data_IF_782358380775
#
_entry.id   IF_782358380775
#
_cell.length_a   1.000
_cell.length_b   1.000
_cell.length_c   1.000
_cell.angle_alpha   90.00
_cell.angle_beta   90.00
_cell.angle_gamma   90.00
#
_symmetry.space_group_name_H-M   'P 1'
#
loop_
_entity.id
_entity.type
_entity.pdbx_description
1 polymer ?
#
# COMPACT_ATOMS: atom_id res chain seq x y z
N UNK A 1 10.25 19.68 10.98
CA UNK A 1 9.67 18.52 10.69
C UNK A 1 8.90 17.34 11.34
N UNK A 2 7.52 17.18 10.62
CA UNK A 2 6.73 16.34 11.82
C UNK A 2 7.25 15.31 12.24
N UNK A 3 6.84 14.81 13.49
CA UNK A 3 7.42 13.35 14.09
C UNK A 3 6.46 12.27 13.31
N UNK A 4 6.59 11.53 12.74
CA UNK A 4 5.86 10.31 12.68
C UNK A 4 5.94 9.20 14.07
N UNK A 5 5.19 9.11 14.30
CA UNK A 5 4.51 7.91 15.16
C UNK A 5 4.40 6.77 14.71
N UNK A 6 5.48 5.64 15.43
CA UNK A 6 4.97 4.25 15.19
C UNK A 6 4.40 3.56 16.58
N UNK A 7 3.40 2.78 16.14
CA UNK A 7 2.26 2.04 17.05
C UNK A 7 2.16 0.70 16.43
N UNK A 8 2.28 -0.39 17.80
CA UNK A 8 1.68 -1.57 17.38
C UNK A 8 0.41 -1.80 17.86
N UNK A 9 -0.45 -1.81 17.22
CA UNK A 9 -1.71 -2.42 17.46
C UNK A 9 -1.99 -4.04 17.76
N UNK A 10 -2.38 -4.60 18.63
CA UNK A 10 -2.60 -6.18 18.82
C UNK A 10 -4.13 -6.76 18.50
N UNK A 11 -4.29 -6.93 17.33
CA UNK A 11 -5.52 -7.73 16.62
C UNK A 11 -5.96 -8.79 17.81
N UNK A 12 -8.11 -8.92 17.44
CA UNK A 12 -8.62 -9.74 18.31
C UNK A 12 -8.26 -11.09 18.13
N UNK A 13 -7.30 -11.45 16.81
CA UNK A 13 -6.69 -12.56 16.47
C UNK A 13 -5.06 -13.11 17.29
N UNK A 14 -4.52 -12.20 17.94
CA UNK A 14 -3.70 -12.48 18.54
C UNK A 14 -2.49 -11.80 18.10
N UNK A 15 -2.42 -11.29 16.46
CA UNK A 15 -1.48 -11.19 15.64
C UNK A 15 -1.04 -9.38 16.10
N UNK A 16 0.12 -8.65 15.93
CA UNK A 16 0.61 -7.04 15.87
C UNK A 16 0.86 -6.79 14.58
N UNK A 17 0.28 -5.14 14.73
CA UNK A 17 -0.23 -4.93 13.40
C UNK A 17 0.76 -3.47 13.86
N UNK A 18 1.85 -3.27 13.08
CA UNK A 18 2.49 -2.01 13.13
C UNK A 18 1.84 -0.92 12.06
N UNK A 19 1.59 0.39 12.33
CA UNK A 19 1.39 1.48 11.61
C UNK A 19 2.00 2.81 12.24
N UNK A 20 1.60 3.84 11.00
CA UNK A 20 2.53 4.83 11.28
C UNK A 20 1.81 5.98 11.41
N UNK A 21 1.34 6.77 12.23
CA UNK A 21 0.54 7.96 12.67
C UNK A 21 1.61 9.34 12.13
N UNK A 22 0.58 9.70 11.41
CA UNK A 22 0.79 11.12 10.99
C UNK A 22 0.21 11.80 10.95
N UNK A 23 0.02 12.47 12.65
CA UNK A 23 -0.55 13.83 12.83
C UNK A 23 -0.59 14.83 12.60
N UNK A 24 -1.21 15.65 12.34
CA UNK A 24 -1.54 17.41 11.65
C UNK A 24 -1.37 17.04 10.24
N UNK A 25 -1.05 15.59 9.32
CA UNK A 25 -0.99 15.72 7.89
C UNK A 25 -2.08 15.36 7.14
N UNK A 26 -2.63 16.37 6.06
CA UNK A 26 -3.49 15.81 5.09
C UNK A 26 -3.22 14.98 4.16
N UNK A 27 -3.19 13.82 4.39
CA UNK A 27 -3.00 12.54 4.06
C UNK A 27 -3.68 11.82 2.63
N UNK A 28 -4.68 12.59 2.17
CA UNK A 28 -5.36 12.54 1.59
C UNK A 28 -4.93 12.28 0.18
N UNK A 29 -3.61 13.22 -0.51
CA UNK A 29 -3.02 13.01 -1.40
C UNK A 29 -2.57 11.77 -1.48
N UNK A 30 -1.33 11.36 -0.50
CA UNK A 30 -1.30 9.84 -0.19
C UNK A 30 -2.27 8.84 -0.76
N UNK A 31 -3.37 8.77 0.37
CA UNK A 31 -4.27 7.78 -0.02
C UNK A 31 -4.32 7.85 -1.71
N UNK A 32 -4.91 9.11 -2.44
CA UNK A 32 -5.06 8.85 -4.26
C UNK A 32 -3.89 7.81 -4.86
N UNK A 33 -2.90 8.43 -4.15
CA UNK A 33 -1.68 7.90 -5.23
C UNK A 33 -1.64 6.23 -4.66
N UNK A 34 -1.71 5.38 -3.27
CA UNK A 34 -1.91 4.04 -3.41
C UNK A 34 -3.00 3.74 -4.41
N UNK A 35 -4.36 4.47 -4.14
CA UNK A 35 -5.42 3.83 -4.98
C UNK A 35 -5.40 3.76 -6.21
N UNK A 36 -4.35 4.93 -7.21
CA UNK A 36 -3.86 4.71 -8.49
C UNK A 36 -2.59 3.72 -8.62
N UNK A 37 -2.11 3.55 -7.33
CA UNK A 37 -0.91 2.10 -7.80
C UNK A 37 -2.13 0.92 -7.83
N UNK A 38 -2.65 0.63 -7.09
CA UNK A 38 -3.56 -0.49 -7.14
C UNK A 38 -3.98 -0.39 -8.29
N UNK A 39 -4.67 0.74 -8.92
CA UNK A 39 -5.30 0.44 -10.58
C UNK A 39 -4.37 -0.03 -11.38
N UNK A 40 -3.07 0.78 -11.74
CA UNK A 40 -1.97 0.25 -12.04
C UNK A 40 -1.47 -1.21 -11.97
N UNK A 41 -1.56 -2.27 -10.81
CA UNK A 41 -1.63 -3.50 -10.59
C UNK A 41 -2.57 -4.14 -11.41
N UNK A 42 -3.88 -3.76 -10.88
CA UNK A 42 -4.84 -4.51 -12.33
C UNK A 42 -5.00 -4.35 -13.39
N UNK A 43 -3.82 -3.17 -13.89
CA UNK A 43 -3.53 -3.08 -15.78
C UNK A 43 -2.37 -4.14 -16.13
N UNK A 44 -1.62 -3.82 -15.04
CA UNK A 44 -0.35 -4.76 -15.01
C UNK A 44 -0.79 -6.58 -15.23
N UNK A 45 -1.62 -6.92 -14.56
CA UNK A 45 -2.67 -8.35 -13.87
C UNK A 45 -3.36 -8.77 -15.59
N UNK A 46 -3.96 -7.48 -15.96
CA UNK A 46 -4.53 -7.81 -17.32
C UNK A 46 -4.16 -7.60 -18.68
N UNK A 47 -2.50 -7.29 -18.42
CA UNK A 47 -1.71 -7.02 -19.99
C UNK A 47 -0.76 -8.37 -20.03
N UNK A 48 -1.49 -9.24 -21.36
CA UNK A 48 -0.49 -10.24 -21.96
C UNK A 48 1.02 -10.21 -21.66
N UNK A 49 1.26 -9.21 -21.82
CA UNK A 49 2.97 -8.86 -22.20
C UNK A 49 3.63 -8.56 -20.59
N UNK A 50 3.05 -8.30 -19.19
CA UNK A 50 3.13 -7.99 -17.94
C UNK A 50 3.24 -9.38 -17.08
N UNK A 51 1.94 -10.72 -17.61
CA UNK A 51 1.47 -11.68 -16.89
C UNK A 51 1.77 -12.91 -18.02
N UNK A 52 2.99 -13.23 -18.24
CA UNK A 52 3.35 -14.06 -19.15
C UNK A 52 4.17 -15.02 -17.99
N UNK A 53 3.70 -16.15 -18.55
CA UNK A 53 4.53 -17.82 -17.55
C UNK A 53 5.49 -17.22 -17.66
N UNK A 54 6.51 -16.71 -18.54
CA UNK A 54 8.09 -16.78 -18.59
C UNK A 54 8.59 -15.48 -18.02
N UNK A 55 7.34 -14.71 -18.01
CA UNK A 55 7.85 -13.04 -17.85
C UNK A 55 7.77 -12.94 -15.95
N UNK A 56 9.00 -11.61 -15.67
CA UNK A 56 9.09 -11.16 -14.51
C UNK A 56 7.70 -11.06 -13.85
N UNK A 57 6.96 -11.51 -12.88
CA UNK A 57 5.48 -10.72 -12.55
C UNK A 57 5.77 -9.37 -12.28
N UNK A 58 5.09 -9.10 -12.78
CA UNK A 58 5.67 -7.05 -11.97
C UNK A 58 3.83 -6.73 -11.20
N UNK A 59 4.78 -6.12 -9.90
CA UNK A 59 3.46 -5.29 -9.20
C UNK A 59 4.29 -4.56 -8.48
N UNK A 60 3.36 -3.34 -8.25
CA UNK A 60 3.66 -2.03 -7.36
C UNK A 60 3.09 -2.51 -6.06
N UNK A 61 4.61 -2.62 -5.09
CA UNK A 61 4.15 -2.96 -3.58
C UNK A 61 3.13 -1.51 -2.85
N UNK A 62 1.99 -1.98 -2.65
CA UNK A 62 1.17 -0.85 -2.17
C UNK A 62 0.70 -0.97 -0.55
N UNK A 63 0.31 -0.10 0.17
CA UNK A 63 0.34 -0.19 1.66
C UNK A 63 -1.17 0.52 1.67
N UNK A 64 -1.85 -0.04 2.53
CA UNK A 64 -2.90 1.22 3.11
C UNK A 64 -3.08 2.20 4.00
N UNK A 65 -3.56 3.12 3.50
CA UNK A 65 -3.49 4.50 4.01
C UNK A 65 -5.18 4.74 4.35
N UNK A 66 -5.28 4.66 5.79
CA UNK A 66 -6.53 5.22 6.18
C UNK A 66 -7.52 6.80 6.30
#
# INVERSE_FOLDING_TARGET
LRLPKRITIRGHDENDYRFLVKADEDIRQDQRIEALFSIMNDLYDNDPNCNQSNSAHIAVRIYKVN
#
